data_IF_975131068165
#
_entry.id   IF_975131068165
#
_cell.length_a   1.000
_cell.length_b   1.000
_cell.length_c   1.000
_cell.angle_alpha   90.00
_cell.angle_beta   90.00
_cell.angle_gamma   90.00
#
_symmetry.space_group_name_H-M   'P 1'
#
loop_
_entity.id
_entity.type
_entity.pdbx_description
1 polymer ?
#
# COMPACT_ATOMS: atom_id res chain seq x y z
N UNK A 1 18.70 -6.79 30.26
CA UNK A 1 17.18 -6.04 31.04
C UNK A 1 15.91 -6.84 31.18
N UNK A 2 15.41 -7.79 30.32
CA UNK A 2 14.52 -8.94 29.57
C UNK A 2 14.97 -10.42 30.56
N UNK A 3 15.88 -10.50 30.14
CA UNK A 3 16.34 -11.89 30.68
C UNK A 3 16.33 -11.74 32.44
N UNK A 4 16.47 -10.99 33.00
CA UNK A 4 16.37 -10.58 34.37
C UNK A 4 15.65 -10.63 35.04
N UNK A 5 14.29 -9.79 33.92
CA UNK A 5 12.46 -9.92 34.77
C UNK A 5 12.46 -11.74 35.01
N UNK A 6 12.52 -11.93 33.83
CA UNK A 6 11.56 -13.36 33.76
C UNK A 6 12.60 -14.58 34.93
N UNK A 7 13.85 -14.48 34.86
CA UNK A 7 14.96 -15.01 35.70
C UNK A 7 14.20 -14.67 37.24
N UNK A 8 14.07 -13.74 37.24
CA UNK A 8 13.89 -13.10 38.97
C UNK A 8 12.39 -13.85 39.38
N UNK A 9 11.53 -13.61 38.19
CA UNK A 9 10.61 -13.83 38.43
C UNK A 9 10.11 -15.97 38.95
N UNK A 10 10.64 -16.18 37.60
CA UNK A 10 10.90 -18.01 38.29
C UNK A 10 11.81 -18.08 39.34
N UNK A 11 12.41 -17.77 39.97
CA UNK A 11 13.44 -17.72 41.06
C UNK A 11 12.41 -17.33 42.53
N UNK A 12 11.76 -16.92 42.11
CA UNK A 12 10.74 -16.74 43.37
C UNK A 12 9.86 -17.64 43.52
N UNK A 13 9.57 -18.42 42.48
CA UNK A 13 8.98 -19.91 42.44
C UNK A 13 8.95 -21.40 42.32
N UNK A 14 9.20 -21.65 43.60
CA UNK A 14 9.60 -23.23 43.42
C UNK A 14 9.29 -24.34 41.96
N UNK A 15 8.33 -24.00 42.28
CA UNK A 15 7.54 -24.80 41.17
C UNK A 15 8.66 -24.87 39.15
N UNK A 16 8.55 -23.40 39.47
CA UNK A 16 8.80 -23.21 37.76
C UNK A 16 10.58 -23.31 37.86
N UNK A 17 11.50 -23.89 38.82
CA UNK A 17 12.73 -23.62 38.65
C UNK A 17 13.28 -24.77 37.39
N UNK A 18 12.67 -25.53 37.11
CA UNK A 18 13.03 -26.63 36.16
C UNK A 18 12.72 -25.71 34.64
N UNK A 19 12.02 -24.85 34.72
CA UNK A 19 11.79 -24.19 33.51
C UNK A 19 12.48 -22.60 33.52
N UNK A 20 13.97 -22.73 33.91
CA UNK A 20 14.59 -21.85 34.07
C UNK A 20 15.50 -21.78 32.93
N UNK A 21 14.96 -20.29 31.89
CA UNK A 21 16.09 -20.39 30.13
C UNK A 21 17.17 -20.74 30.66
N UNK A 22 18.06 -21.54 29.52
CA UNK A 22 19.47 -21.65 30.08
C UNK A 22 20.20 -20.27 29.07
N UNK A 23 21.52 -20.01 29.03
CA UNK A 23 21.76 -18.77 28.43
C UNK A 23 21.88 -19.46 26.56
N UNK A 24 21.76 -20.45 25.86
CA UNK A 24 21.45 -21.07 24.87
C UNK A 24 20.17 -20.89 24.80
N UNK A 25 18.75 -21.11 25.61
CA UNK A 25 17.86 -20.23 25.20
C UNK A 25 17.64 -19.27 24.91
N UNK A 26 18.35 -18.61 25.69
CA UNK A 26 18.69 -17.13 25.74
C UNK A 26 18.97 -16.74 24.10
N UNK A 27 19.80 -17.36 23.79
CA UNK A 27 20.55 -17.43 22.23
C UNK A 27 19.65 -18.02 21.40
N UNK A 28 19.19 -18.74 21.24
CA UNK A 28 18.25 -19.54 20.66
C UNK A 28 16.74 -18.00 20.41
N UNK A 29 16.29 -17.61 21.51
CA UNK A 29 15.73 -16.66 21.23
C UNK A 29 15.67 -15.32 20.54
N UNK A 30 17.20 -14.85 20.92
CA UNK A 30 17.65 -14.03 20.23
C UNK A 30 17.90 -13.94 18.84
N UNK A 31 18.35 -15.19 17.96
CA UNK A 31 17.62 -15.63 16.96
C UNK A 31 16.60 -16.00 15.98
N UNK A 32 15.87 -16.08 17.08
CA UNK A 32 14.37 -16.00 16.42
C UNK A 32 13.76 -15.13 16.51
N UNK A 33 14.57 -14.26 17.52
CA UNK A 33 13.68 -12.62 17.01
C UNK A 33 14.57 -11.75 15.68
N UNK A 34 15.47 -12.22 15.43
CA UNK A 34 16.71 -11.75 14.59
C UNK A 34 15.74 -12.11 12.98
N UNK A 35 15.37 -13.40 12.94
CA UNK A 35 14.14 -14.15 12.03
C UNK A 35 13.04 -13.44 11.72
N UNK A 36 12.36 -13.22 13.04
CA UNK A 36 11.17 -12.91 13.02
C UNK A 36 10.71 -11.00 12.99
N UNK A 37 11.90 -10.48 13.10
CA UNK A 37 11.65 -8.89 12.87
C UNK A 37 11.14 -8.35 11.65
N UNK A 38 11.85 -8.58 10.63
CA UNK A 38 10.96 -7.99 9.34
C UNK A 38 9.25 -8.45 9.28
N UNK A 39 8.79 -9.69 9.54
CA UNK A 39 7.43 -9.64 9.26
C UNK A 39 6.62 -9.01 10.83
N UNK A 40 7.39 -8.88 11.74
CA UNK A 40 6.95 -7.62 12.63
C UNK A 40 7.14 -6.27 12.04
N UNK A 41 7.57 -5.85 11.13
CA UNK A 41 7.95 -4.80 10.97
C UNK A 41 6.95 -4.61 9.72
N UNK A 42 6.99 -5.58 8.68
CA UNK A 42 5.65 -5.81 7.49
C UNK A 42 3.99 -5.62 8.52
N UNK A 43 4.03 -6.47 9.40
CA UNK A 43 2.66 -6.47 10.15
C UNK A 43 2.16 -4.95 10.76
N UNK A 44 2.94 -4.53 11.06
CA UNK A 44 2.82 -2.64 11.76
C UNK A 44 2.63 -2.01 10.66
N UNK A 45 3.67 -1.62 9.39
CA UNK A 45 3.40 -1.15 8.41
C UNK A 45 2.12 -1.37 7.59
N UNK A 46 2.00 -2.86 7.44
CA UNK A 46 -0.05 -3.00 6.72
C UNK A 46 -0.82 -3.18 7.42
N UNK A 47 -0.88 -2.94 8.93
CA UNK A 47 -2.00 -2.20 9.96
C UNK A 47 -2.20 -0.76 9.97
N UNK A 48 -1.50 0.23 9.26
CA UNK A 48 -1.94 1.72 9.11
C UNK A 48 -2.88 1.66 8.10
N UNK A 49 -3.51 2.47 8.72
CA UNK A 49 -4.97 3.22 8.23
C UNK A 49 -4.91 4.60 7.33
N UNK A 50 -3.51 5.29 7.70
CA UNK A 50 -3.53 6.34 7.03
C UNK A 50 -2.53 6.82 5.86
N UNK A 51 -2.32 5.43 5.08
CA UNK A 51 -1.05 5.58 4.23
C UNK A 51 -1.47 4.10 3.24
N UNK A 52 -1.72 4.49 2.20
CA UNK A 52 -1.73 3.28 0.94
C UNK A 52 -0.89 1.93 1.35
N UNK A 53 -1.40 0.66 1.49
CA UNK A 53 -0.65 -0.41 1.92
C UNK A 53 -0.57 -1.54 0.90
N UNK A 54 -1.62 -1.20 -0.40
CA UNK A 54 -1.59 -2.37 -0.99
C UNK A 54 -0.15 -2.42 -2.29
N UNK A 55 0.09 -1.18 -2.45
CA UNK A 55 1.31 -1.23 -3.28
C UNK A 55 2.88 -1.87 -2.46
N UNK A 56 2.36 -2.12 -1.84
CA UNK A 56 3.81 -2.70 -0.27
C UNK A 56 3.45 -4.34 -0.60
N UNK A 57 2.27 -4.79 -0.88
CA UNK A 57 2.42 -5.88 -0.48
C UNK A 57 3.17 -6.78 -1.32
N UNK A 58 3.40 -6.92 -2.71
CA UNK A 58 4.28 -7.29 -3.48
C UNK A 58 5.82 -7.18 -2.84
N UNK A 59 5.94 -6.24 -2.65
CA UNK A 59 7.58 -5.81 -1.79
C UNK A 59 8.07 -6.02 -0.37
N UNK A 60 7.38 -6.40 0.34
CA UNK A 60 7.37 -6.69 1.10
C UNK A 60 6.77 -8.68 1.91
N UNK A 61 6.52 -8.85 0.68
CA UNK A 61 6.89 -10.54 0.57
C UNK A 61 7.67 -10.79 -0.31
N UNK A 62 8.81 -10.21 -1.35
CA UNK A 62 10.11 -10.03 -1.91
C UNK A 62 10.90 -9.89 -0.47
N UNK A 63 10.57 -8.61 0.62
CA UNK A 63 11.59 -8.77 1.43
C UNK A 63 11.62 -9.59 2.69
N UNK A 64 10.62 -10.43 2.51
CA UNK A 64 10.37 -11.77 3.88
C UNK A 64 11.41 -12.87 3.28
N UNK A 65 10.57 -12.86 1.91
CA UNK A 65 11.34 -14.17 1.05
C UNK A 65 12.66 -13.84 1.44
N UNK A 66 13.44 -12.75 0.63
CA UNK A 66 14.80 -12.67 1.18
C UNK A 66 15.25 -12.95 2.26
N UNK A 67 14.92 -12.55 3.10
CA UNK A 67 15.46 -12.49 4.30
C UNK A 67 15.38 -13.80 4.88
N UNK A 68 14.44 -14.85 4.37
CA UNK A 68 14.56 -16.04 4.85
C UNK A 68 15.70 -17.12 4.60
N UNK A 69 14.90 -16.42 3.16
CA UNK A 69 16.52 -17.63 1.99
C UNK A 69 17.92 -17.35 2.75
N UNK A 70 18.15 -16.16 2.99
CA UNK A 70 19.39 -15.67 4.10
C UNK A 70 19.69 -16.64 5.35
N UNK A 71 18.71 -16.95 6.12
CA UNK A 71 18.72 -17.60 6.73
C UNK A 71 18.50 -18.92 6.97
N UNK A 72 18.00 -19.49 6.20
CA UNK A 72 18.43 -20.90 5.37
C UNK A 72 19.73 -21.55 5.13
N UNK A 73 20.64 -20.39 4.23
CA UNK A 73 21.78 -20.49 3.96
C UNK A 73 22.82 -20.38 4.64
N UNK A 74 22.36 -19.42 6.17
CA UNK A 74 23.25 -19.05 6.67
C UNK A 74 23.56 -20.72 7.89
N UNK A 75 25.16 -21.26 7.58
CA UNK A 75 25.73 -22.42 8.46
C UNK A 75 25.59 -22.23 9.70
N UNK A 76 25.83 -20.76 10.18
CA UNK A 76 25.76 -20.80 12.11
C UNK A 76 24.57 -20.93 12.69
N UNK A 77 23.10 -21.08 12.31
CA UNK A 77 21.96 -21.03 13.11
C UNK A 77 21.63 -23.26 13.13
N UNK A 78 21.16 -23.00 14.28
CA UNK A 78 21.02 -24.12 14.79
C UNK A 78 20.07 -24.72 13.79
N UNK A 79 20.51 -26.05 13.40
CA UNK A 79 19.49 -26.98 12.56
C UNK A 79 17.71 -26.72 12.41
N UNK A 80 17.56 -26.87 13.73
CA UNK A 80 15.93 -26.41 14.07
C UNK A 80 15.66 -25.00 13.75
N UNK A 81 16.10 -24.22 13.37
CA UNK A 81 16.42 -22.16 13.44
C UNK A 81 15.78 -22.78 11.57
N UNK A 82 17.09 -23.39 11.40
CA UNK A 82 17.00 -23.61 9.79
C UNK A 82 15.89 -24.43 9.06
N UNK A 83 15.35 -25.29 10.11
CA UNK A 83 14.33 -26.08 9.23
C UNK A 83 12.78 -25.49 9.36
N UNK A 84 12.46 -24.60 10.71
CA UNK A 84 11.98 -23.14 10.69
C UNK A 84 11.92 -22.70 9.67
N UNK A 85 12.61 -21.91 9.70
CA UNK A 85 13.14 -20.87 8.21
C UNK A 85 12.64 -20.98 6.76
N UNK A 86 13.09 -22.99 6.73
CA UNK A 86 12.91 -23.19 5.69
C UNK A 86 11.04 -23.82 5.41
N UNK A 87 10.78 -24.31 6.25
CA UNK A 87 9.42 -24.18 6.21
C UNK A 87 8.37 -22.78 6.63
N UNK A 88 9.05 -21.43 6.66
CA UNK A 88 8.35 -20.39 6.99
C UNK A 88 8.50 -19.97 5.37
N UNK A 89 9.47 -20.17 4.58
CA UNK A 89 9.96 -19.64 3.29
C UNK A 89 8.96 -20.66 2.05
N UNK A 90 8.81 -21.58 2.61
CA UNK A 90 7.63 -22.41 1.96
C UNK A 90 6.49 -21.97 1.90
N UNK A 91 5.70 -21.73 3.13
CA UNK A 91 4.23 -21.08 3.78
C UNK A 91 4.41 -19.66 2.91
N UNK A 92 5.54 -18.59 2.98
CA UNK A 92 5.57 -17.77 2.36
C UNK A 92 5.55 -17.38 0.71
N UNK A 93 5.99 -18.24 0.02
CA UNK A 93 6.20 -18.45 -1.35
C UNK A 93 4.54 -18.95 -1.75
N UNK A 94 4.08 -19.71 -1.39
CA UNK A 94 2.63 -20.11 -1.45
C UNK A 94 1.66 -18.74 -1.62
N UNK A 95 1.60 -17.74 -0.26
CA UNK A 95 0.80 -16.73 -0.23
C UNK A 95 1.61 -15.80 -1.25
N UNK A 96 3.09 -15.26 -1.45
CA UNK A 96 3.24 -14.87 -2.39
C UNK A 96 2.90 -15.10 -3.83
N UNK A 97 2.95 -16.18 -3.93
CA UNK A 97 2.10 -16.18 -5.59
C UNK A 97 1.11 -15.77 -6.00
N UNK A 98 -0.07 -15.96 -4.57
CA UNK A 98 -1.43 -15.57 -4.37
C UNK A 98 -1.26 -14.08 -5.03
N UNK A 99 -0.24 -13.50 -3.77
CA UNK A 99 -0.04 -11.94 -4.09
C UNK A 99 0.29 -11.31 -4.98
N UNK A 100 0.86 -12.10 -6.23
CA UNK A 100 1.48 -12.06 -7.29
C UNK A 100 0.87 -11.90 -8.84
N UNK A 101 -0.65 -12.88 -8.33
CA UNK A 101 -1.21 -13.20 -9.34
C UNK A 101 -2.17 -12.06 -9.25
N UNK A 102 -2.63 -11.39 -8.22
CA UNK A 102 -3.64 -10.16 -7.67
C UNK A 102 -3.21 -9.32 -8.35
N UNK A 103 -4.41 -8.68 -9.60
CA UNK A 103 -3.43 -7.72 -10.68
C UNK A 103 -3.78 -5.98 -9.51
N UNK A 104 -4.99 -6.26 -8.87
CA UNK A 104 -4.75 -4.94 -7.87
C UNK A 104 -3.34 -4.60 -7.09
N UNK A 105 -2.63 -5.42 -6.81
CA UNK A 105 -1.32 -5.55 -6.10
C UNK A 105 -0.75 -4.86 -6.75
N UNK A 106 -0.12 -5.96 -8.49
CA UNK A 106 0.61 -5.09 -9.35
C UNK A 106 0.38 -3.63 -9.75
N UNK A 107 -1.33 -3.82 -10.52
CA UNK A 107 -1.50 -2.06 -10.63
C UNK A 107 -1.03 -0.92 -9.52
N UNK A 108 -1.35 -1.21 -8.10
CA UNK A 108 -0.83 -0.45 -6.91
C UNK A 108 0.23 -0.23 -7.29
N UNK A 109 1.08 -1.03 -7.11
CA UNK A 109 2.79 -1.04 -6.92
C UNK A 109 3.09 -0.05 -8.57
N UNK A 110 2.71 -0.18 -9.77
CA UNK A 110 3.27 0.81 -10.38
C UNK A 110 2.65 2.16 -10.53
N UNK A 111 1.22 2.48 -9.96
CA UNK A 111 0.89 3.68 -9.45
C UNK A 111 1.87 3.98 -8.20
N UNK A 112 2.70 3.70 -7.76
CA UNK A 112 3.49 4.28 -6.88
C UNK A 112 4.63 5.21 -7.07
N UNK A 113 4.37 6.37 -6.91
CA UNK A 113 5.86 7.44 -7.13
C UNK A 113 7.30 6.77 -7.47
N UNK A 114 7.56 5.82 -5.83
CA UNK A 114 8.92 5.37 -5.90
C UNK A 114 9.18 3.94 -6.09
N UNK A 115 8.37 3.33 -6.37
CA UNK A 115 8.37 1.75 -6.42
C UNK A 115 8.40 1.89 -8.69
N UNK A 116 6.94 2.23 -9.09
CA UNK A 116 6.80 2.45 -10.61
C UNK A 116 7.33 1.15 -11.50
N UNK A 117 7.28 0.89 -12.42
CA UNK A 117 7.37 -0.10 -13.67
C UNK A 117 8.88 -0.52 -13.35
N UNK A 118 9.97 -0.21 -12.93
CA UNK A 118 10.99 -0.03 -12.78
C UNK A 118 11.27 -1.29 -11.66
N UNK A 119 10.84 -1.12 -10.73
CA UNK A 119 10.60 -1.90 -9.93
C UNK A 119 10.48 -3.91 -10.12
N UNK A 120 9.59 -4.02 -10.86
CA UNK A 120 9.11 -5.26 -11.51
C UNK A 120 10.93 -5.63 -12.20
N UNK A 121 11.10 -4.38 -12.95
CA UNK A 121 12.26 -4.60 -14.01
C UNK A 121 13.35 -5.47 -13.11
N UNK A 122 13.59 -5.18 -11.66
CA UNK A 122 14.65 -5.40 -10.79
C UNK A 122 14.45 -7.60 -10.51
N UNK A 123 13.65 -8.12 -11.17
CA UNK A 123 13.09 -9.12 -11.15
C UNK A 123 12.77 -9.92 -12.53
N UNK A 124 13.05 -8.90 -13.57
CA UNK A 124 13.13 -9.51 -14.96
C UNK A 124 12.18 -8.86 -15.75
N UNK A 125 12.71 -8.95 -17.15
CA UNK A 125 11.34 -8.37 -18.27
C UNK A 125 10.43 -9.06 -18.17
N UNK A 126 10.11 -9.93 -18.00
CA UNK A 126 9.20 -10.89 -18.27
C UNK A 126 7.83 -10.57 -17.03
N UNK A 127 8.43 -10.37 -16.03
CA UNK A 127 7.54 -9.41 -14.44
C UNK A 127 7.13 -7.57 -14.91
N UNK A 128 7.99 -7.83 -15.46
CA UNK A 128 7.97 -6.10 -16.17
C UNK A 128 6.82 -6.10 -17.18
N UNK A 129 7.00 -6.77 -18.27
CA UNK A 129 6.03 -7.16 -19.63
C UNK A 129 4.70 -7.71 -18.90
N UNK A 130 4.33 -8.14 -18.34
CA UNK A 130 3.43 -8.84 -17.34
C UNK A 130 2.72 -7.61 -16.93
N UNK A 131 3.17 -6.87 -15.64
CA UNK A 131 2.84 -5.82 -15.45
C UNK A 131 2.19 -4.50 -16.00
N UNK A 132 2.79 -4.21 -17.18
CA UNK A 132 2.97 -3.17 -17.75
C UNK A 132 1.57 -3.50 -19.01
N UNK A 133 1.74 -4.61 -19.50
CA UNK A 133 -0.08 -5.39 -20.07
C UNK A 133 -1.18 -5.21 -19.06
N UNK A 134 -0.99 -5.30 -17.64
CA UNK A 134 -2.32 -5.67 -17.11
C UNK A 134 -2.61 -3.90 -16.50
N UNK A 135 -1.71 -3.28 -16.39
CA UNK A 135 -1.46 -1.52 -16.18
C UNK A 135 -2.41 -0.88 -17.67
N UNK A 136 -2.00 -1.14 -18.37
CA UNK A 136 -2.46 -0.64 -20.26
C UNK A 136 -3.61 -0.70 -20.35
N UNK A 137 -4.09 -2.23 -19.85
CA UNK A 137 -5.51 -2.69 -19.93
C UNK A 137 -6.51 -2.08 -18.58
N UNK A 138 -6.05 -2.06 -17.98
CA UNK A 138 -6.96 -1.01 -17.00
C UNK A 138 -7.22 0.25 -17.05
N UNK A 139 -5.74 1.21 -17.59
CA UNK A 139 -5.67 2.62 -18.20
C UNK A 139 -6.81 2.58 -19.22
N UNK A 140 -6.78 1.54 -20.37
CA UNK A 140 -7.95 1.97 -21.38
C UNK A 140 -9.36 2.20 -20.80
N UNK A 141 -9.71 0.98 -19.57
CA UNK A 141 -10.77 0.86 -19.47
C UNK A 141 -10.75 2.58 -18.88
N UNK A 142 -10.01 2.72 -17.96
CA UNK A 142 -10.16 4.32 -17.04
C UNK A 142 -10.70 5.70 -17.90
N UNK A 143 -9.59 5.24 -18.89
CA UNK A 143 -9.58 6.19 -20.44
C UNK A 143 -11.14 6.32 -20.98
N UNK A 144 -11.56 5.25 -21.21
CA UNK A 144 -13.05 5.54 -22.28
C UNK A 144 -14.02 6.02 -20.82
N UNK A 145 -13.97 5.86 -19.65
CA UNK A 145 -14.73 6.60 -18.87
C UNK A 145 -14.42 8.08 -18.85
N UNK A 146 -13.46 8.20 -18.56
CA UNK A 146 -12.71 9.59 -18.66
C UNK A 146 -13.14 10.25 -20.18
N UNK A 147 -12.90 10.24 -20.99
CA UNK A 147 -13.46 10.65 -22.36
C UNK A 147 -14.65 10.53 -22.45
N UNK A 148 -15.41 9.96 -21.80
CA UNK A 148 -17.29 9.62 -21.99
C UNK A 148 -17.48 10.79 -21.22
N UNK A 149 -17.17 11.05 -19.44
CA UNK A 149 -16.81 12.82 -18.66
C UNK A 149 -16.90 13.80 -19.01
N UNK A 150 -15.70 13.65 -20.08
CA UNK A 150 -14.80 15.13 -20.25
C UNK A 150 -16.14 15.17 -22.17
N UNK A 151 -16.40 14.26 -22.29
CA UNK A 151 -17.12 14.44 -23.82
C UNK A 151 -18.55 15.26 -22.95
N UNK A 152 -19.33 14.90 -21.90
CA UNK A 152 -20.72 15.31 -21.44
C UNK A 152 -20.27 16.65 -20.58
N UNK A 153 -19.45 16.64 -19.93
CA UNK A 153 -19.24 18.12 -19.61
C UNK A 153 -18.93 19.63 -20.53
N UNK A 154 -18.72 19.50 -21.83
CA UNK A 154 -18.94 20.59 -22.50
C UNK A 154 -20.41 21.05 -22.60
N UNK A 155 -20.72 22.09 -21.88
CA UNK A 155 -21.56 22.72 -22.10
C UNK A 155 -21.79 23.77 -23.99
N UNK A 156 -22.87 23.38 -24.16
CA UNK A 156 -23.49 24.07 -25.21
C UNK A 156 -23.15 25.69 -25.56
N UNK A 157 -22.03 26.10 -26.37
CA UNK A 157 -21.02 27.67 -25.84
C UNK A 157 -22.79 28.33 -26.65
N UNK A 158 -23.13 29.13 -25.28
CA UNK A 158 -23.93 30.50 -25.44
C UNK A 158 -22.79 31.16 -25.97
N UNK A 159 -22.67 32.00 -27.22
CA UNK A 159 -21.60 33.92 -27.40
C UNK A 159 -22.26 35.06 -25.95
N UNK A 160 -20.73 34.17 -24.95
CA UNK A 160 -20.68 35.61 -24.27
C UNK A 160 -20.36 37.03 -24.84
N UNK A 161 -21.16 38.24 -24.98
CA UNK A 161 -20.42 39.61 -25.52
C UNK A 161 -19.54 39.99 -24.58
N UNK A 162 -18.36 40.08 -24.70
CA UNK A 162 -17.42 41.04 -24.38
C UNK A 162 -16.15 39.87 -23.58
N UNK A 163 -15.22 40.30 -24.49
CA UNK A 163 -13.74 39.76 -23.64
C UNK A 163 -13.13 40.68 -24.22
N UNK A 164 -12.61 41.91 -23.99
CA UNK A 164 -11.84 42.65 -23.94
C UNK A 164 -10.03 41.50 -23.57
N UNK A 165 -9.31 41.45 -24.75
CA UNK A 165 -8.47 41.04 -24.24
C UNK A 165 -7.50 41.60 -23.12
N UNK A 166 -6.64 41.00 -22.86
CA UNK A 166 -5.87 41.91 -21.75
C UNK A 166 -4.37 42.05 -22.35
N UNK A 167 -4.03 43.36 -22.13
CA UNK A 167 -3.04 43.34 -23.33
C UNK A 167 -1.27 42.74 -22.75
N UNK A 168 -1.38 42.07 -21.90
CA UNK A 168 -0.65 40.84 -20.84
C UNK A 168 -1.00 39.91 -21.55
N UNK A 169 -2.43 39.39 -22.21
CA UNK A 169 -2.39 38.17 -22.67
C UNK A 169 -1.77 38.24 -23.92
N UNK A 170 -1.49 38.92 -24.48
CA UNK A 170 -1.12 39.44 -26.27
C UNK A 170 0.06 39.52 -26.37
N UNK A 171 0.93 39.97 -25.15
CA UNK A 171 2.44 40.06 -25.16
C UNK A 171 2.83 38.20 -24.48
N UNK A 172 2.24 37.27 -23.52
CA UNK A 172 2.53 36.17 -23.39
C UNK A 172 2.07 35.26 -24.15
N UNK A 173 1.32 35.27 -25.39
CA UNK A 173 1.04 34.88 -26.71
C UNK A 173 2.48 34.85 -27.50
N UNK A 174 3.09 33.65 -27.14
CA UNK A 174 4.07 33.66 -27.80
C UNK A 174 3.31 32.67 -28.71
N UNK A 175 3.57 32.29 -30.31
CA UNK A 175 2.96 31.71 -31.33
C UNK A 175 3.30 30.44 -30.95
N UNK A 176 2.50 29.69 -29.89
CA UNK A 176 2.39 28.44 -29.55
C UNK A 176 2.52 27.23 -30.65
N UNK A 177 2.36 27.62 -31.90
CA UNK A 177 1.97 27.00 -33.11
C UNK A 177 3.07 26.19 -33.65
N UNK A 178 4.32 26.23 -33.16
CA UNK A 178 5.61 25.34 -33.58
C UNK A 178 6.26 24.61 -32.06
N UNK A 179 5.65 24.06 -31.21
CA UNK A 179 6.12 22.94 -30.53
C UNK A 179 4.72 21.56 -31.05
N UNK A 180 5.74 20.66 -32.61
CA UNK A 180 5.38 19.70 -33.01
C UNK A 180 4.45 18.72 -32.11
N UNK A 181 3.13 18.68 -32.61
CA UNK A 181 2.09 17.26 -32.36
C UNK A 181 3.13 15.97 -32.57
N UNK A 182 4.12 15.71 -31.70
CA UNK A 182 4.05 14.21 -31.27
C UNK A 182 3.08 13.94 -30.08
N UNK A 183 2.12 13.00 -30.64
CA UNK A 183 0.78 13.15 -29.86
C UNK A 183 1.33 11.65 -29.06
N UNK A 184 2.38 11.79 -28.04
CA UNK A 184 2.47 10.85 -27.28
C UNK A 184 1.87 10.81 -26.14
N UNK A 185 1.23 9.37 -26.12
CA UNK A 185 -0.20 9.26 -25.07
C UNK A 185 0.42 9.81 -24.15
N UNK A 186 -0.83 10.12 -23.28
CA UNK A 186 -0.40 10.29 -21.30
C UNK A 186 -0.09 8.84 -20.79
N UNK A 187 -0.03 7.36 -21.66
CA UNK A 187 0.39 6.48 -21.16
C UNK A 187 1.62 6.02 -21.12
N UNK A 188 2.15 6.34 -22.50
CA UNK A 188 3.92 6.68 -22.83
C UNK A 188 4.39 7.33 -22.06
N UNK A 189 4.17 8.62 -21.62
CA UNK A 189 4.67 9.79 -21.28
C UNK A 189 4.83 9.19 -19.66
N UNK A 190 4.02 8.82 -19.11
CA UNK A 190 3.95 8.10 -17.79
C UNK A 190 4.88 7.36 -17.60
N UNK A 191 4.67 6.16 -18.74
CA UNK A 191 6.10 5.04 -18.40
C UNK A 191 7.29 5.41 -18.84
N UNK A 192 7.50 6.58 -19.29
CA UNK A 192 8.83 7.73 -19.86
C UNK A 192 9.30 8.74 -18.90
N UNK A 193 8.57 9.20 -18.21
CA UNK A 193 8.16 10.80 -17.54
C UNK A 193 8.75 10.13 -16.52
N UNK A 194 8.12 8.97 -15.52
CA UNK A 194 8.05 8.47 -14.13
C UNK A 194 9.99 8.14 -13.37
N UNK A 195 10.69 7.58 -14.46
CA UNK A 195 11.98 7.36 -14.44
C UNK A 195 12.81 8.71 -14.06
N UNK A 196 12.35 9.84 -14.16
CA UNK A 196 13.09 11.32 -13.98
C UNK A 196 12.54 11.67 -13.33
N UNK A 197 11.30 12.23 -12.40
CA UNK A 197 10.51 13.14 -11.48
C UNK A 197 10.86 12.32 -9.97
N UNK A 198 11.26 12.81 -9.47
CA UNK A 198 12.09 12.20 -8.14
C UNK A 198 10.92 11.72 -7.32
N UNK A 199 11.24 11.15 -6.77
CA UNK A 199 10.70 10.32 -5.60
C UNK A 199 9.86 10.69 -4.45
N UNK A 200 8.59 10.44 -4.61
CA UNK A 200 7.60 11.39 -3.96
C UNK A 200 7.87 10.70 -2.37
N UNK A 201 7.02 11.59 -1.80
CA UNK A 201 7.12 10.60 0.29
C UNK A 201 6.41 9.16 -0.06
N UNK A 202 7.36 8.22 0.62
CA UNK A 202 6.89 6.70 0.16
C UNK A 202 5.75 6.55 1.02
N UNK A 203 4.94 7.08 2.14
CA UNK A 203 3.88 7.01 2.95
C UNK A 203 2.61 8.07 2.15
N UNK A 204 2.85 9.05 0.86
CA UNK A 204 1.80 9.99 0.44
C UNK A 204 2.16 10.19 -0.67
N UNK A 205 1.56 8.94 -1.48
CA UNK A 205 1.86 8.97 -2.70
C UNK A 205 0.69 9.21 -3.52
N UNK A 206 -0.51 10.01 -2.71
CA UNK A 206 -1.58 10.47 -3.21
C UNK A 206 -1.52 11.72 -3.05
N UNK A 207 -0.83 12.35 -2.61
CA UNK A 207 -0.46 13.64 -2.45
C UNK A 207 0.60 14.10 -3.61
N UNK A 208 1.37 13.09 -4.11
CA UNK A 208 2.02 13.05 -5.67
C UNK A 208 1.20 13.18 -6.82
N UNK A 209 0.08 12.11 -6.50
CA UNK A 209 -0.98 12.26 -7.44
C UNK A 209 -1.91 13.61 -7.52
N UNK A 210 -2.09 14.03 -6.48
CA UNK A 210 -2.80 15.71 -6.36
C UNK A 210 -2.08 16.36 -7.34
N UNK A 211 -0.47 16.63 -7.08
CA UNK A 211 0.36 17.46 -7.77
C UNK A 211 0.26 17.54 -9.35
N UNK A 212 0.39 16.18 -9.28
CA UNK A 212 0.59 15.67 -11.03
C UNK A 212 -0.51 15.54 -11.60
N UNK A 213 -1.86 15.40 -11.10
CA UNK A 213 -3.23 15.38 -11.94
C UNK A 213 -3.76 15.84 -13.30
N UNK A 214 -2.66 17.57 -13.43
CA UNK A 214 -3.22 18.26 -14.25
C UNK A 214 -2.02 17.42 -15.72
N UNK A 215 -1.08 16.57 -15.42
CA UNK A 215 -0.32 15.98 -16.79
C UNK A 215 -1.17 14.58 -16.97
N UNK A 216 -1.31 13.61 -16.23
CA UNK A 216 -1.93 12.51 -15.79
C UNK A 216 -3.44 12.25 -15.55
N UNK A 217 -4.38 13.04 -16.05
CA UNK A 217 -5.47 12.58 -15.50
C UNK A 217 -6.42 11.39 -15.50
N UNK A 218 -5.90 10.33 -16.54
CA UNK A 218 -6.68 8.92 -16.06
C UNK A 218 -5.71 8.30 -15.35
N UNK A 219 -4.58 8.39 -15.34
CA UNK A 219 -3.73 7.46 -14.14
C UNK A 219 -3.45 8.03 -12.92
N UNK A 220 -4.18 9.06 -12.43
CA UNK A 220 -4.17 10.19 -11.47
C UNK A 220 -5.67 9.36 -10.68
N UNK A 221 -6.94 9.07 -11.87
CA UNK A 221 -8.06 8.66 -11.39
C UNK A 221 -7.75 7.45 -10.50
N UNK A 222 -6.87 6.34 -11.43
CA UNK A 222 -6.64 5.13 -10.93
C UNK A 222 -5.92 5.24 -9.71
N UNK A 223 -5.08 5.89 -9.72
CA UNK A 223 -4.10 6.16 -8.49
C UNK A 223 -5.12 6.01 -7.23
N UNK A 224 -6.04 7.11 -7.55
CA UNK A 224 -7.41 7.64 -6.25
C UNK A 224 -7.89 6.20 -5.88
N UNK A 225 -8.22 5.31 -6.97
CA UNK A 225 -9.01 4.15 -6.73
C UNK A 225 -7.63 3.28 -5.98
N UNK A 226 -7.08 2.66 -7.04
CA UNK A 226 -6.24 1.71 -6.66
C UNK A 226 -5.72 2.10 -5.01
N UNK A 227 -4.72 2.82 -4.82
CA UNK A 227 -4.29 3.12 -3.66
C UNK A 227 -4.96 3.10 -2.73
N UNK A 228 -6.26 3.60 -2.35
CA UNK A 228 -6.96 3.49 -1.56
C UNK A 228 -7.54 2.06 -0.68
N UNK A 229 -7.20 1.29 -1.37
CA UNK A 229 -7.58 -0.22 -1.33
C UNK A 229 -6.85 -0.55 -0.55
N UNK A 230 -7.23 -1.27 0.94
CA UNK A 230 -5.98 -1.61 2.05
C UNK A 230 -5.42 -2.64 1.55
N UNK A 231 -4.23 -2.89 2.00
CA UNK A 231 -2.94 -4.44 1.48
C UNK A 231 -3.77 -5.44 2.67
N UNK A 232 -4.61 -5.27 3.54
CA UNK A 232 -4.75 -6.05 4.67
C UNK A 232 -6.46 -6.03 5.75
N UNK A 233 -7.11 -6.75 6.23
CA UNK A 233 -7.95 -6.69 6.53
C UNK A 233 -7.74 -5.89 8.22
N UNK A 234 -6.80 -6.03 8.57
CA UNK A 234 -6.51 -5.14 9.71
C UNK A 234 -7.54 -3.86 10.59
N UNK A 235 -7.33 -3.16 9.51
CA UNK A 235 -7.96 -1.43 9.78
C UNK A 235 -9.46 -1.87 10.25
N UNK A 236 -10.33 -2.85 9.50
CA UNK A 236 -11.64 -3.01 9.84
C UNK A 236 -11.77 -4.32 10.86
N UNK A 237 -10.55 -4.95 10.88
CA UNK A 237 -10.81 -5.94 12.54
C UNK A 237 -10.74 -4.72 13.90
N UNK A 238 -9.73 -3.85 13.29
CA UNK A 238 -9.46 -2.84 14.60
C UNK A 238 -11.08 -2.02 14.90
N UNK A 239 -11.31 -2.10 13.83
CA UNK A 239 -12.90 -1.05 13.43
C UNK A 239 -14.04 -1.68 14.27
N UNK A 240 -13.81 -3.35 14.27
CA UNK A 240 -14.89 -4.36 14.49
C UNK A 240 -14.86 -4.57 16.67
N UNK A 241 -13.34 -4.28 16.77
CA UNK A 241 -12.38 -4.40 17.83
C UNK A 241 -13.09 -3.73 18.79
N UNK A 242 -12.90 -2.28 18.33
CA UNK A 242 -12.94 -1.28 19.01
C UNK A 242 -14.88 -0.75 19.09
N UNK A 243 -15.31 -1.47 18.31
CA UNK A 243 -16.88 -1.65 18.60
C UNK A 243 -17.71 -3.08 19.03
N UNK A 244 -16.45 -3.28 19.95
CA UNK A 244 -16.88 -4.57 20.95
C UNK A 244 -17.98 -4.00 21.65
N UNK A 245 -17.76 -2.97 22.81
CA UNK A 245 -18.84 -2.49 23.64
C UNK A 245 -19.73 -2.41 23.39
N UNK A 246 -20.21 -1.62 21.78
CA UNK A 246 -21.43 -1.53 21.08
C UNK A 246 -22.27 -2.99 21.16
N UNK A 247 -21.37 -3.69 20.82
CA UNK A 247 -22.17 -4.74 20.46
C UNK A 247 -21.94 -5.94 22.09
N UNK A 248 -21.63 -5.51 23.36
CA UNK A 248 -22.04 -6.11 24.67
C UNK A 248 -23.28 -6.53 25.03
N UNK A 249 -23.67 -7.57 25.53
CA UNK A 249 -24.45 -8.12 26.43
C UNK A 249 -25.69 -7.54 26.64
N UNK A 250 -24.98 -6.43 27.37
CA UNK A 250 -26.12 -5.40 28.15
C UNK A 250 -27.28 -5.03 27.26
N UNK A 251 -26.45 -4.35 25.35
CA UNK A 251 -27.40 -3.85 24.48
C UNK A 251 -27.67 -5.15 23.04
N UNK A 252 -27.65 -6.29 23.75
CA UNK A 252 -28.44 -7.48 22.98
C UNK A 252 -29.61 -7.37 21.71
N UNK A 253 -30.35 -6.00 22.31
CA UNK A 253 -31.70 -6.16 21.62
C UNK A 253 -31.38 -5.07 20.59
N UNK A 254 -29.75 -4.23 20.06
CA UNK A 254 -30.16 -3.94 19.31
C UNK A 254 -30.13 -4.04 18.11
N UNK A 255 -30.63 -3.85 16.54
CA UNK A 255 -30.49 -4.63 15.11
C UNK A 255 -29.30 -4.25 14.75
N UNK A 256 -28.86 -5.59 14.03
CA UNK A 256 -27.22 -5.22 13.27
C UNK A 256 -27.36 -3.22 12.20
N UNK A 257 -28.92 -3.42 11.72
CA UNK A 257 -28.49 -1.49 10.86
C UNK A 257 -28.15 -0.93 11.83
N UNK A 258 -29.23 -1.02 13.22
CA UNK A 258 -28.67 0.41 14.18
C UNK A 258 -27.48 0.44 14.85
N UNK A 259 -26.47 -1.32 14.64
CA UNK A 259 -24.98 -1.06 15.07
C UNK A 259 -23.98 -0.68 14.37
N UNK A 260 -24.41 -1.19 12.95
CA UNK A 260 -24.12 -0.15 11.60
C UNK A 260 -24.05 1.70 11.97
N UNK A 261 -24.82 1.96 11.94
CA UNK A 261 -25.37 3.50 12.09
C UNK A 261 -24.32 3.76 13.03
N UNK A 262 -24.36 3.22 14.33
CA UNK A 262 -23.46 3.77 15.40
C UNK A 262 -22.74 3.76 15.26
N UNK A 263 -21.88 2.94 14.18
CA UNK A 263 -20.53 2.58 14.06
C UNK A 263 -19.85 3.34 13.12
N UNK A 264 -20.77 3.83 12.26
CA UNK A 264 -20.37 4.86 10.65
C UNK A 264 -20.52 6.24 11.65
N UNK A 265 -21.42 6.68 12.51
CA UNK A 265 -21.77 7.99 13.17
C UNK A 265 -20.45 8.37 13.94
N UNK A 266 -19.95 7.17 14.57
CA UNK A 266 -18.87 7.22 15.76
C UNK A 266 -17.18 7.15 14.50
N UNK A 267 -17.38 6.75 13.42
CA UNK A 267 -16.20 6.83 12.79
C UNK A 267 -16.18 8.33 12.18
N UNK A 268 -17.19 8.66 11.20
CA UNK A 268 -17.46 10.34 10.87
C UNK A 268 -17.11 11.29 11.99
N UNK A 269 -17.45 11.38 13.15
CA UNK A 269 -17.31 12.34 14.65
C UNK A 269 -15.80 12.14 14.64
N UNK A 270 -15.23 11.38 14.48
CA UNK A 270 -13.93 11.00 14.94
C UNK A 270 -13.34 11.74 13.29
N UNK A 271 -13.69 11.40 12.07
CA UNK A 271 -13.01 11.83 11.04
C UNK A 271 -12.96 13.23 10.58
N UNK A 272 -14.04 13.92 11.64
CA UNK A 272 -14.35 15.15 11.55
C UNK A 272 -15.53 15.67 10.34
N UNK A 273 -16.13 14.53 10.20
CA UNK A 273 -16.94 14.91 9.00
C UNK A 273 -18.52 14.96 9.66
N UNK A 274 -18.38 15.03 10.87
CA UNK A 274 -19.88 15.77 11.67
C UNK A 274 -19.42 16.50 12.94
N UNK A 275 -20.07 18.03 12.87
CA UNK A 275 -19.66 18.71 13.84
C UNK A 275 -20.71 18.48 14.94
N UNK A 276 -20.36 18.50 15.75
CA UNK A 276 -21.40 18.80 17.35
C UNK A 276 -21.76 20.15 17.73
#
# INVERSE_FOLDING_TARGET
MKSQAIDQWVARQPPLHPLLLTQEDWKLLDELQKILQPFTKVTLQMSKSSTPTLPWVIPMYENMLEHLRVHVEKNDLTLSLREAASAGLVKLEQYYEKARRCQFNIIATILHPSLGLSWFGKYGEDRKNHAKILFTHAYESYKKIYDNEKARAKPTQEPRPGQTSSFLANICAFDDDDMGKTSTSELDLFFAAFRTHGRGSFDAPLLWWKEYEHRFPVVARMARDFLAIPGTSVSVERLFSRSRHLCHEARGSMKAKTISEAMFTKMWIKAGYLEY
#
